data_IF_654010662582
#
_entry.id   IF_654010662582
#
_cell.length_a   1.000
_cell.length_b   1.000
_cell.length_c   1.000
_cell.angle_alpha   90.00
_cell.angle_beta   90.00
_cell.angle_gamma   90.00
#
_symmetry.space_group_name_H-M   'P 1'
#
loop_
_entity.id
_entity.type
_entity.pdbx_description
1 polymer ?
#
# COMPACT_ATOMS: atom_id res chain seq x y z
N UNK A 1 13.36 -6.72 6.17
CA UNK A 1 12.94 -6.40 4.60
C UNK A 1 12.33 -7.88 3.69
N UNK A 2 11.39 -8.51 3.63
CA UNK A 2 11.34 -9.50 2.93
C UNK A 2 11.60 -8.80 1.67
N UNK A 3 12.73 -8.79 0.66
CA UNK A 3 12.66 -7.90 -0.55
C UNK A 3 11.99 -8.12 -1.62
N UNK A 4 11.16 -7.62 -1.94
CA UNK A 4 10.64 -7.47 -3.27
C UNK A 4 11.55 -7.75 -4.39
N UNK A 5 11.43 -9.13 -4.97
CA UNK A 5 12.54 -9.08 -6.32
C UNK A 5 12.31 -8.13 -7.36
N UNK A 6 11.74 -7.15 -7.97
CA UNK A 6 12.12 -6.46 -8.58
C UNK A 6 11.71 -4.88 -8.21
N UNK A 7 12.95 -4.28 -9.01
CA UNK A 7 13.20 -2.52 -8.73
C UNK A 7 11.99 -2.19 -8.68
N UNK A 8 11.27 -1.11 -7.95
CA UNK A 8 10.32 -0.45 -7.51
C UNK A 8 10.04 0.78 -8.83
N UNK A 9 9.51 0.93 -9.44
CA UNK A 9 9.63 2.44 -10.42
C UNK A 9 9.17 3.54 -9.35
N UNK A 10 9.77 4.54 -10.29
CA UNK A 10 9.89 5.96 -9.26
C UNK A 10 8.64 6.33 -8.79
N UNK A 11 7.01 5.84 -9.80
CA UNK A 11 5.92 6.12 -9.34
C UNK A 11 5.45 5.06 -8.41
N UNK A 12 5.53 4.01 -8.43
CA UNK A 12 5.70 3.09 -7.00
C UNK A 12 6.32 3.39 -5.99
N UNK A 13 7.38 3.66 -5.56
CA UNK A 13 8.09 4.60 -4.63
C UNK A 13 7.34 6.02 -4.26
N UNK A 14 6.88 6.64 -5.30
CA UNK A 14 5.65 8.30 -4.92
C UNK A 14 4.42 8.03 -4.50
N UNK A 15 4.05 6.59 -5.00
CA UNK A 15 2.93 6.00 -4.03
C UNK A 15 2.67 5.48 -2.89
N UNK A 16 3.91 4.56 -2.81
CA UNK A 16 4.55 4.11 -0.83
C UNK A 16 4.39 4.94 -0.48
N UNK A 17 5.83 6.19 -0.49
CA UNK A 17 5.76 7.23 0.17
C UNK A 17 4.88 8.17 1.02
N UNK A 18 3.70 8.36 -0.69
CA UNK A 18 2.10 9.08 -0.01
C UNK A 18 1.51 8.24 0.54
N UNK A 19 1.29 7.21 0.77
CA UNK A 19 0.56 6.35 1.40
C UNK A 19 1.10 6.06 3.11
N UNK A 20 2.19 5.82 3.36
CA UNK A 20 2.94 6.42 4.24
C UNK A 20 3.11 7.63 5.22
N UNK A 21 2.89 8.79 4.45
CA UNK A 21 2.51 9.89 5.00
C UNK A 21 1.03 10.41 5.41
N UNK A 22 0.50 9.65 4.68
CA UNK A 22 -1.11 9.68 5.20
C UNK A 22 -1.48 9.22 6.63
N UNK A 23 -0.66 7.43 6.48
CA UNK A 23 -0.84 6.98 7.53
C UNK A 23 -0.20 7.66 9.01
N UNK A 24 0.29 8.70 8.47
CA UNK A 24 1.46 9.71 9.77
C UNK A 24 1.21 10.58 10.28
N UNK A 25 -0.12 11.21 9.36
CA UNK A 25 -0.59 12.58 9.32
C UNK A 25 -1.37 12.14 10.52
N UNK A 26 -2.13 11.69 11.21
CA UNK A 26 -2.98 11.16 12.54
C UNK A 26 -4.60 11.72 11.51
N UNK A 27 -4.67 11.92 10.52
CA UNK A 27 -5.97 12.00 10.34
C UNK A 27 -6.95 10.81 9.25
N UNK A 28 -7.71 10.35 9.70
CA UNK A 28 -8.46 9.42 8.19
C UNK A 28 -7.88 9.39 6.82
N UNK A 29 -7.21 8.39 6.61
CA UNK A 29 -6.78 8.00 5.28
C UNK A 29 -7.73 7.79 4.48
N UNK A 30 -8.24 8.47 2.96
CA UNK A 30 -9.09 7.91 2.14
C UNK A 30 -8.28 7.87 0.37
N UNK A 31 -7.34 7.26 0.10
CA UNK A 31 -6.51 7.69 -0.75
C UNK A 31 -7.13 6.34 -2.04
N UNK A 32 -6.79 6.74 -3.29
CA UNK A 32 -7.28 5.66 -4.21
C UNK A 32 -6.17 5.91 -5.02
N UNK A 33 -5.53 4.47 -5.23
CA UNK A 33 -4.32 4.28 -6.02
C UNK A 33 -4.78 3.66 -7.39
N UNK A 34 -4.75 4.51 -8.70
CA UNK A 34 -5.11 4.32 -9.75
C UNK A 34 -3.50 3.76 -10.54
N UNK A 35 -3.69 2.57 -11.28
CA UNK A 35 -2.87 1.89 -12.29
C UNK A 35 -2.74 0.68 -13.19
N UNK A 36 -1.98 0.35 -14.38
CA UNK A 36 -2.74 -0.22 -15.11
C UNK A 36 -2.05 -1.76 -14.41
N UNK A 37 -2.49 -2.85 -15.08
CA UNK A 37 -2.71 -4.46 -14.49
C UNK A 37 -1.02 -4.76 -14.41
N UNK A 38 -0.49 -5.45 -13.26
CA UNK A 38 0.72 -5.36 -13.31
C UNK A 38 1.66 -4.21 -12.60
N UNK A 39 1.07 -3.33 -12.31
CA UNK A 39 1.88 -1.93 -11.99
C UNK A 39 2.05 -2.33 -10.72
N UNK A 40 2.23 -3.21 -9.41
CA UNK A 40 2.49 -3.65 -8.33
C UNK A 40 1.76 -2.94 -7.02
N UNK A 41 0.39 -2.60 -7.73
CA UNK A 41 -0.95 -1.66 -6.77
C UNK A 41 -1.04 -2.88 -5.49
N UNK A 42 -0.75 -3.80 -5.26
CA UNK A 42 -0.90 -4.91 -4.12
C UNK A 42 0.25 -5.00 -3.25
N UNK A 43 1.61 -4.27 -3.67
CA UNK A 43 2.34 -4.37 -3.17
C UNK A 43 2.54 -3.05 -2.29
N UNK A 44 1.93 -1.75 -2.29
CA UNK A 44 1.84 -0.75 -2.00
C UNK A 44 0.77 -0.74 -0.57
N UNK A 45 -0.52 -1.77 -1.03
CA UNK A 45 -1.28 -2.45 -0.13
C UNK A 45 -0.71 -3.07 1.07
N UNK A 46 -0.07 -3.91 0.84
CA UNK A 46 0.83 -4.62 1.58
C UNK A 46 2.16 -3.81 2.42
N UNK A 47 2.25 -2.59 1.88
CA UNK A 47 3.72 -2.40 2.40
C UNK A 47 2.54 -1.23 3.52
N UNK A 48 1.50 -0.94 3.36
CA UNK A 48 0.47 -0.08 4.27
C UNK A 48 -0.09 -1.23 4.96
N UNK A 49 -0.40 -2.23 4.95
CA UNK A 49 -1.03 -2.89 5.65
C UNK A 49 0.35 -3.52 7.00
N UNK A 50 1.49 -4.22 6.71
CA UNK A 50 2.23 -3.80 7.25
C UNK A 50 2.77 -3.07 8.56
N UNK A 51 3.00 -1.89 7.66
CA UNK A 51 2.86 -0.54 8.86
C UNK A 51 2.12 -0.34 9.82
N UNK A 52 0.81 -0.79 9.45
CA UNK A 52 -0.60 -0.54 9.85
C UNK A 52 -0.14 -1.72 11.51
N UNK A 53 0.56 -2.45 11.06
CA UNK A 53 0.05 -4.14 12.16
C UNK A 53 1.44 -3.98 13.01
N UNK A 54 2.24 -3.41 12.40
CA UNK A 54 3.70 -2.67 13.51
C UNK A 54 3.24 -2.14 14.43
N UNK A 55 2.55 -1.16 14.15
CA UNK A 55 1.85 -0.01 15.12
C UNK A 55 0.72 -0.65 15.86
N UNK A 56 0.61 -1.57 15.97
CA UNK A 56 -0.51 -2.34 16.76
C UNK A 56 -2.25 -1.97 16.42
N UNK A 57 -1.82 -2.09 14.95
CA UNK A 57 -3.90 -1.75 14.49
C UNK A 57 -3.84 -3.03 13.20
N UNK A 58 -5.25 -3.61 13.78
CA UNK A 58 -6.07 -4.71 12.38
C UNK A 58 -5.98 -4.14 11.49
N UNK A 59 -6.00 -4.80 9.97
CA UNK A 59 -5.76 -4.71 8.84
C UNK A 59 -7.04 -5.33 8.23
N UNK A 60 -8.00 -4.92 7.44
CA UNK A 60 -9.02 -6.08 6.61
C UNK A 60 -8.28 -5.78 5.10
N UNK A 61 -8.64 -6.53 4.12
CA UNK A 61 -8.36 -6.67 2.83
C UNK A 61 -9.77 -6.94 2.08
N UNK A 62 -9.86 -6.67 1.44
CA UNK A 62 -11.67 -7.18 0.67
C UNK A 62 -11.30 -7.49 -0.78
N UNK A 63 -11.60 -8.34 -1.32
CA UNK A 63 -11.64 -8.39 -2.38
C UNK A 63 -12.99 -8.94 -2.92
N UNK A 64 -13.20 -8.59 -4.34
CA UNK A 64 -14.50 -9.02 -4.97
C UNK A 64 -14.48 -10.40 -5.59
N UNK A 65 -15.03 -11.80 -5.49
CA UNK A 65 -14.41 -12.82 -5.91
C UNK A 65 -15.32 -12.86 -7.26
N UNK A 66 -15.71 -11.90 -7.81
CA UNK A 66 -16.14 -11.96 -9.02
C UNK A 66 -16.20 -11.10 -9.78
N UNK A 67 -15.27 -10.71 -10.14
CA UNK A 67 -15.47 -9.59 -12.00
C UNK A 67 -14.61 -10.34 -12.97
#
# INVERSE_FOLDING_TARGET
MCSFQFAETDDQLDAINDVIDDLASGNPTDRLICGDVGFGKTEVALRAAFIACMCGYQVAIITLPHC
#
